data_IF_607147575344
#
_entry.id   IF_607147575344
#
_cell.length_a   1.000
_cell.length_b   1.000
_cell.length_c   1.000
_cell.angle_alpha   90.00
_cell.angle_beta   90.00
_cell.angle_gamma   90.00
#
_symmetry.space_group_name_H-M   'P 1'
#
loop_
_entity.id
_entity.type
_entity.pdbx_description
1 polymer ?
#
# COMPACT_ATOMS: atom_id res chain seq x y z
N UNK A 1 25.51 -20.80 -29.69
CA UNK A 1 24.25 -20.06 -29.92
C UNK A 1 24.46 -19.35 -28.79
N UNK A 2 25.00 -18.01 -28.75
CA UNK A 2 25.44 -17.02 -27.84
C UNK A 2 24.15 -16.63 -27.29
N UNK A 3 23.54 -16.77 -26.33
CA UNK A 3 22.47 -15.92 -25.97
C UNK A 3 22.88 -14.45 -25.33
N UNK A 4 22.21 -13.11 -26.16
CA UNK A 4 22.56 -12.05 -25.65
C UNK A 4 22.08 -11.76 -24.78
N UNK A 5 23.23 -11.11 -23.84
CA UNK A 5 23.15 -10.54 -22.61
C UNK A 5 21.70 -9.58 -22.57
N UNK A 6 21.06 -10.22 -21.77
CA UNK A 6 19.46 -9.58 -21.54
C UNK A 6 20.03 -8.29 -20.45
N UNK A 7 19.95 -7.31 -21.32
CA UNK A 7 19.91 -6.21 -19.62
C UNK A 7 19.19 -5.80 -18.77
N UNK A 8 19.61 -6.55 -17.58
CA UNK A 8 18.28 -5.99 -16.50
C UNK A 8 18.14 -4.81 -15.94
N UNK A 9 17.20 -3.77 -15.92
CA UNK A 9 17.32 -2.35 -15.55
C UNK A 9 16.37 -2.68 -14.36
N UNK A 10 17.25 -2.16 -12.98
CA UNK A 10 16.19 -1.92 -11.76
C UNK A 10 15.85 -0.07 -12.38
N UNK A 11 14.46 0.37 -12.25
CA UNK A 11 14.38 1.38 -12.19
C UNK A 11 12.86 2.11 -11.74
N UNK A 12 12.47 3.59 -11.88
CA UNK A 12 11.21 3.95 -11.83
C UNK A 12 10.44 3.78 -12.75
N UNK A 13 9.24 3.42 -13.25
CA UNK A 13 8.12 3.31 -13.47
C UNK A 13 8.37 4.57 -14.78
N UNK A 14 7.87 4.36 -15.78
CA UNK A 14 7.52 5.23 -16.79
C UNK A 14 6.02 5.57 -16.83
N UNK A 15 5.61 7.11 -17.60
CA UNK A 15 4.10 7.13 -17.51
C UNK A 15 3.61 5.99 -18.47
N UNK A 16 4.48 5.96 -19.78
CA UNK A 16 3.46 5.14 -20.61
C UNK A 16 3.79 3.60 -20.17
N UNK A 17 4.40 3.03 -19.40
CA UNK A 17 4.12 1.77 -18.50
C UNK A 17 3.17 1.51 -17.56
N UNK A 18 2.16 2.89 -17.40
CA UNK A 18 1.18 2.32 -16.65
C UNK A 18 0.36 1.24 -16.72
N UNK A 19 -0.14 0.99 -18.00
CA UNK A 19 -0.98 0.14 -18.16
C UNK A 19 -0.55 -1.15 -18.11
N UNK A 20 0.99 -1.31 -18.54
CA UNK A 20 1.38 -2.89 -18.25
C UNK A 20 2.05 -3.28 -16.61
N UNK A 21 1.97 -2.28 -15.95
CA UNK A 21 1.82 -1.87 -14.39
C UNK A 21 0.73 -3.03 -14.18
N UNK A 22 -0.31 -2.44 -14.44
CA UNK A 22 -2.12 -3.13 -13.53
C UNK A 22 -2.13 -4.51 -14.27
N UNK A 23 -1.57 -4.64 -15.74
CA UNK A 23 -1.70 -5.93 -15.87
C UNK A 23 -0.83 -6.66 -15.06
N UNK A 24 -0.04 -6.40 -14.86
CA UNK A 24 0.95 -7.34 -13.98
C UNK A 24 -0.13 -7.51 -12.49
N UNK A 25 -0.20 -6.36 -12.23
CA UNK A 25 -0.71 -6.33 -10.80
C UNK A 25 -2.43 -7.05 -10.81
N UNK A 26 -3.04 -7.01 -11.38
CA UNK A 26 -4.21 -7.68 -11.94
C UNK A 26 -3.75 -9.18 -11.92
N UNK A 27 -2.45 -9.64 -12.51
CA UNK A 27 -2.06 -10.93 -12.38
C UNK A 27 -2.20 -12.01 -11.58
N UNK A 28 -1.58 -10.53 -10.50
CA UNK A 28 -0.84 -10.93 -9.47
C UNK A 28 -1.93 -11.13 -8.14
N UNK A 29 -2.76 -10.33 -8.06
CA UNK A 29 -3.37 -9.94 -6.88
C UNK A 29 -5.16 -10.29 -6.42
N UNK A 30 -5.88 -10.99 -7.60
CA UNK A 30 -6.76 -11.80 -8.66
C UNK A 30 -7.76 -10.57 -9.34
N UNK A 31 -8.89 -11.21 -10.36
CA UNK A 31 -9.65 -12.48 -10.35
C UNK A 31 -8.96 -12.84 -12.14
N UNK A 32 -9.06 -14.17 -11.83
CA UNK A 32 -8.92 -14.50 -13.53
C UNK A 32 -9.87 -13.70 -14.50
N UNK A 33 -9.76 -12.97 -15.33
CA UNK A 33 -11.30 -12.32 -15.91
C UNK A 33 -10.45 -10.70 -16.60
N UNK A 34 -10.91 -10.54 -17.61
CA UNK A 34 -11.12 -9.90 -18.32
C UNK A 34 -11.67 -8.23 -17.67
N UNK A 35 -10.81 -8.24 -16.67
CA UNK A 35 -11.22 -6.95 -16.32
C UNK A 35 -10.32 -5.88 -16.49
N UNK A 36 -11.48 -4.50 -17.44
CA UNK A 36 -11.00 -3.69 -18.28
C UNK A 36 -10.66 -2.92 -17.14
N UNK A 37 -9.06 -2.34 -17.49
CA UNK A 37 -8.45 -0.96 -16.88
C UNK A 37 -9.18 0.11 -17.33
N UNK A 38 -9.67 0.58 -16.13
CA UNK A 38 -10.34 1.95 -16.36
C UNK A 38 -9.88 2.96 -16.56
N UNK A 39 -10.22 3.90 -16.91
CA UNK A 39 -9.28 5.35 -17.03
C UNK A 39 -8.84 6.22 -15.75
N UNK A 40 -9.69 6.00 -14.52
CA UNK A 40 -9.68 6.54 -12.95
C UNK A 40 -8.26 5.54 -12.85
N UNK A 41 -8.40 4.23 -12.74
CA UNK A 41 -7.39 3.50 -12.25
C UNK A 41 -5.98 3.44 -12.86
N UNK A 42 -6.01 3.97 -14.27
CA UNK A 42 -4.55 4.23 -15.14
C UNK A 42 -4.35 6.04 -14.23
N UNK A 43 -5.05 6.48 -14.43
CA UNK A 43 -4.79 7.82 -13.69
C UNK A 43 -4.33 7.79 -12.13
N UNK A 44 -4.54 6.84 -11.43
CA UNK A 44 -4.74 6.54 -9.82
C UNK A 44 -2.99 6.46 -9.88
N UNK A 45 -2.41 5.85 -10.69
CA UNK A 45 -0.73 5.09 -10.93
C UNK A 45 0.33 6.27 -10.89
N UNK A 46 0.84 6.73 -9.93
CA UNK A 46 1.73 7.62 -9.45
C UNK A 46 3.31 7.03 -9.74
N UNK A 47 3.92 6.95 -10.85
CA UNK A 47 4.86 6.23 -11.38
C UNK A 47 6.08 6.86 -10.67
N UNK A 48 6.26 7.40 -10.24
CA UNK A 48 7.14 8.11 -8.75
C UNK A 48 7.18 7.57 -7.62
N UNK A 49 6.19 6.46 -7.64
CA UNK A 49 6.06 5.65 -6.24
C UNK A 49 6.36 4.34 -6.46
N UNK A 50 6.37 3.67 -8.01
CA UNK A 50 7.01 2.69 -8.42
C UNK A 50 7.94 1.86 -8.79
N UNK A 51 8.80 1.13 -8.16
CA UNK A 51 9.87 0.32 -8.82
C UNK A 51 9.89 -0.61 -9.83
N UNK A 52 10.00 -0.83 -10.74
CA UNK A 52 10.31 -1.93 -11.71
C UNK A 52 11.52 -2.72 -12.10
N UNK A 53 11.78 -4.18 -12.45
CA UNK A 53 12.63 -4.16 -13.46
C UNK A 53 12.43 -4.71 -14.65
N UNK A 54 12.95 -4.54 -15.58
CA UNK A 54 12.85 -4.52 -16.84
C UNK A 54 14.04 -5.68 -17.45
N UNK A 55 13.74 -6.56 -18.31
CA UNK A 55 14.44 -7.51 -19.27
C UNK A 55 14.23 -7.38 -20.50
N UNK A 56 15.09 -6.93 -21.72
CA UNK A 56 14.49 -7.02 -22.90
C UNK A 56 13.42 -5.91 -23.26
N UNK A 57 13.16 -5.20 -22.32
CA UNK A 57 12.38 -4.22 -22.95
C UNK A 57 10.82 -4.49 -21.59
N UNK A 58 10.61 -5.38 -21.32
CA UNK A 58 9.35 -5.95 -20.79
C UNK A 58 9.41 -5.58 -19.46
N UNK A 59 8.36 -5.45 -19.03
CA UNK A 59 7.98 -5.47 -17.53
C UNK A 59 8.48 -6.95 -16.53
N UNK A 60 9.17 -7.54 -15.91
CA UNK A 60 9.32 -8.47 -15.52
C UNK A 60 8.83 -8.67 -13.64
N UNK A 61 8.56 -7.73 -13.20
CA UNK A 61 8.23 -7.42 -11.52
C UNK A 61 8.17 -5.97 -11.25
N UNK A 62 7.21 -5.98 -10.22
CA UNK A 62 6.85 -4.21 -9.88
C UNK A 62 6.72 -4.64 -7.95
N UNK A 63 7.06 -3.48 -7.71
CA UNK A 63 6.76 -2.62 -6.33
C UNK A 63 6.05 -1.19 -5.89
N UNK A 64 5.41 -1.12 -4.80
CA UNK A 64 5.46 0.48 -4.93
C UNK A 64 5.74 0.81 -3.59
N UNK A 65 6.00 1.76 -3.38
CA UNK A 65 6.07 2.56 -2.17
C UNK A 65 5.55 3.84 -1.42
N UNK A 66 4.19 3.38 -1.55
CA UNK A 66 3.14 4.52 -1.29
C UNK A 66 3.51 5.39 0.04
N UNK A 67 3.63 6.65 0.03
CA UNK A 67 3.66 8.00 1.03
C UNK A 67 2.88 7.52 2.38
N UNK A 68 3.24 7.44 4.00
CA UNK A 68 2.52 7.39 4.81
C UNK A 68 3.18 7.74 5.65
N UNK A 69 2.13 8.37 6.94
CA UNK A 69 2.45 8.67 8.45
C UNK A 69 2.16 7.29 9.06
N UNK A 70 2.89 7.31 10.44
CA UNK A 70 2.89 5.87 11.76
C UNK A 70 2.89 6.44 12.51
N UNK A 71 1.60 6.09 13.26
CA UNK A 71 1.60 6.43 14.35
C UNK A 71 2.40 5.79 15.80
N UNK A 72 3.49 6.04 16.33
CA UNK A 72 4.64 5.08 17.31
C UNK A 72 4.15 6.15 18.83
N UNK A 73 3.57 5.07 19.81
CA UNK A 73 3.28 6.13 20.68
C UNK A 73 2.86 7.14 20.86
N UNK A 74 2.13 7.70 20.49
CA UNK A 74 1.46 9.11 19.74
C UNK A 74 2.72 9.74 18.98
N UNK A 75 3.17 9.66 17.99
CA UNK A 75 4.13 10.36 17.73
C UNK A 75 3.99 10.05 16.21
N UNK A 76 3.95 10.97 15.47
CA UNK A 76 3.31 10.54 13.63
C UNK A 76 5.15 10.59 12.89
N UNK A 77 5.81 9.27 12.11
CA UNK A 77 7.02 9.16 11.68
C UNK A 77 6.60 8.89 10.07
N UNK A 78 7.00 9.17 9.38
CA UNK A 78 7.04 9.26 7.71
C UNK A 78 7.43 7.59 7.28
N UNK A 79 6.65 6.74 7.05
CA UNK A 79 6.31 5.93 6.90
C UNK A 79 6.48 4.77 5.26
N UNK A 80 7.67 4.68 4.78
CA UNK A 80 7.53 3.65 3.42
C UNK A 80 6.51 2.45 3.47
N UNK A 81 5.30 2.91 2.81
CA UNK A 81 4.79 1.14 2.75
C UNK A 81 5.18 0.86 1.19
N UNK A 82 5.06 -0.73 1.29
CA UNK A 82 5.46 -1.69 0.88
C UNK A 82 3.71 -2.09 0.10
N UNK A 83 3.66 -1.97 -1.20
CA UNK A 83 2.50 -2.73 -1.73
C UNK A 83 2.52 -3.26 -3.41
N UNK A 84 1.55 -3.38 -3.87
CA UNK A 84 1.82 -4.10 -5.33
C UNK A 84 2.63 -4.54 -5.55
N UNK A 85 3.36 -5.52 -4.61
CA UNK A 85 4.44 -6.76 -5.19
C UNK A 85 3.83 -7.23 -5.90
N UNK A 86 4.43 -7.57 -6.83
CA UNK A 86 4.31 -8.55 -8.47
C UNK A 86 5.23 -9.07 -9.20
N UNK A 87 5.18 -10.02 -9.54
CA UNK A 87 6.33 -10.63 -10.60
C UNK A 87 5.46 -11.81 -11.47
N UNK A 88 5.77 -11.63 -12.87
CA UNK A 88 5.22 -12.48 -14.31
C UNK A 88 5.76 -14.11 -13.35
N UNK A 89 5.03 -15.12 -13.77
CA UNK A 89 5.60 -16.56 -13.47
C UNK A 89 6.74 -17.10 -13.93
N UNK A 90 7.23 -16.72 -15.08
CA UNK A 90 8.51 -17.13 -16.14
C UNK A 90 9.26 -16.27 -15.66
N UNK A 91 9.36 -15.07 -14.68
CA UNK A 91 10.70 -14.34 -14.42
C UNK A 91 10.77 -14.66 -12.73
N UNK A 92 9.97 -15.76 -12.00
CA UNK A 92 10.15 -16.26 -10.37
C UNK A 92 11.35 -16.44 -10.56
N UNK A 93 11.54 -16.43 -9.26
CA UNK A 93 13.08 -17.13 -8.69
C UNK A 93 14.08 -16.56 -9.20
N UNK A 94 14.29 -15.37 -9.99
CA UNK A 94 15.51 -14.70 -10.75
C UNK A 94 16.35 -13.81 -9.69
N UNK A 95 15.18 -13.29 -8.65
CA UNK A 95 15.50 -12.00 -7.66
C UNK A 95 15.29 -11.14 -7.77
N UNK A 96 14.39 -11.10 -8.70
CA UNK A 96 13.93 -9.30 -8.84
C UNK A 96 12.91 -8.55 -8.31
N UNK A 97 12.23 -9.35 -7.24
CA UNK A 97 11.92 -8.56 -5.64
C UNK A 97 12.35 -8.33 -4.65
N UNK A 98 14.14 -9.03 -4.40
CA UNK A 98 15.05 -8.77 -3.71
C UNK A 98 15.33 -7.60 -4.42
N UNK A 99 15.41 -7.33 -5.55
CA UNK A 99 16.39 -6.33 -6.37
C UNK A 99 15.11 -4.97 -6.27
N UNK A 100 14.15 -5.23 -6.03
CA UNK A 100 13.31 -4.18 -6.10
C UNK A 100 12.78 -3.62 -4.72
N UNK A 101 12.79 -4.07 -3.22
CA UNK A 101 13.24 -4.49 -1.99
C UNK A 101 14.24 -3.10 -2.00
N UNK A 102 15.53 -3.84 -2.16
CA UNK A 102 16.63 -2.76 -2.41
C UNK A 102 16.78 -1.19 -2.54
N UNK A 103 15.95 -1.35 -4.18
CA UNK A 103 16.09 0.34 -4.55
C UNK A 103 14.78 0.76 -3.02
N UNK A 104 13.72 -0.05 -3.39
CA UNK A 104 12.91 0.70 -2.27
C UNK A 104 13.22 1.24 -0.92
N UNK A 105 14.01 0.37 -0.41
CA UNK A 105 14.96 0.70 0.83
C UNK A 105 15.80 2.34 0.42
N UNK A 106 16.68 2.12 -0.64
CA UNK A 106 17.37 3.18 -0.93
C UNK A 106 16.24 4.59 -1.02
N UNK A 107 15.42 4.53 -1.15
CA UNK A 107 14.35 5.15 -2.01
C UNK A 107 13.63 6.01 -0.20
N UNK A 108 13.38 4.96 0.38
CA UNK A 108 13.01 5.27 1.66
C UNK A 108 13.84 6.06 2.98
N UNK A 109 15.15 5.73 2.36
CA UNK A 109 16.23 6.13 3.29
C UNK A 109 16.56 7.67 2.63
N UNK A 110 16.46 7.89 1.15
CA UNK A 110 16.58 9.49 0.79
C UNK A 110 15.07 10.14 1.10
N UNK A 111 14.43 9.79 1.29
CA UNK A 111 13.35 10.47 2.24
C UNK A 111 12.76 10.06 3.27
N UNK A 112 13.99 10.33 4.69
CA UNK A 112 14.25 9.93 5.75
C UNK A 112 12.82 8.92 6.32
N UNK A 113 12.52 8.36 5.63
CA UNK A 113 11.37 7.23 5.93
C UNK A 113 11.73 6.28 6.70
N UNK A 114 12.16 6.50 8.42
CA UNK A 114 12.58 5.11 9.27
C UNK A 114 11.90 3.99 9.43
N UNK A 115 10.97 4.05 9.02
CA UNK A 115 10.03 3.02 9.27
C UNK A 115 9.19 2.38 7.98
N UNK A 116 8.55 1.10 8.15
CA UNK A 116 8.35 0.47 6.64
C UNK A 116 7.06 -0.52 7.56
N UNK A 117 6.23 -0.35 6.75
CA UNK A 117 5.27 -1.51 6.80
C UNK A 117 4.07 -2.13 6.16
N UNK A 118 3.70 -3.32 5.85
CA UNK A 118 3.50 -4.15 4.30
C UNK A 118 2.08 -5.01 5.13
N UNK A 119 1.21 -5.55 4.00
CA UNK A 119 0.19 -6.41 4.26
C UNK A 119 1.01 -7.57 3.75
N UNK A 120 1.40 -8.75 4.76
CA UNK A 120 2.20 -9.54 3.77
C UNK A 120 1.28 -10.94 3.00
N UNK A 121 1.29 -11.40 2.01
CA UNK A 121 0.62 -12.64 1.66
C UNK A 121 1.10 -13.30 2.38
N UNK A 122 2.40 -13.44 2.70
CA UNK A 122 3.58 -14.95 3.54
C UNK A 122 4.61 -13.97 4.56
N UNK A 123 4.63 -14.21 6.04
CA UNK A 123 4.83 -13.63 6.53
C UNK A 123 6.69 -14.03 6.85
N UNK A 124 6.25 -15.45 6.53
CA UNK A 124 7.68 -16.02 5.74
C UNK A 124 8.44 -15.62 4.88
N UNK A 125 8.19 -15.07 4.27
CA UNK A 125 8.30 -14.67 2.83
C UNK A 125 9.04 -12.99 3.44
N UNK A 126 8.75 -12.54 3.99
CA UNK A 126 8.79 -10.88 3.93
C UNK A 126 9.29 -11.05 5.41
N UNK A 127 10.02 -11.92 5.99
CA UNK A 127 10.94 -12.32 7.21
C UNK A 127 12.40 -12.04 6.62
N UNK A 128 12.00 -13.17 5.28
CA UNK A 128 13.91 -12.72 4.93
C UNK A 128 14.43 -11.26 4.79
N UNK A 129 13.21 -10.46 4.18
CA UNK A 129 14.06 -9.23 4.22
C UNK A 129 14.04 -8.21 5.53
N UNK A 130 13.43 -8.84 6.59
CA UNK A 130 13.50 -8.08 8.01
C UNK A 130 12.26 -8.02 8.71
N UNK A 131 11.37 -7.88 7.82
CA UNK A 131 10.06 -7.59 8.17
C UNK A 131 9.29 -8.43 9.54
N UNK A 132 8.32 -8.50 10.69
CA UNK A 132 8.33 -8.82 11.27
C UNK A 132 6.79 -8.64 12.38
N UNK A 133 6.12 -9.08 12.32
CA UNK A 133 4.46 -8.71 12.92
C UNK A 133 4.88 -7.97 13.62
N UNK A 134 3.59 -6.84 13.50
CA UNK A 134 4.02 -5.62 14.56
C UNK A 134 2.57 -5.41 14.39
N UNK A 135 1.20 -5.57 14.13
CA UNK A 135 -0.10 -5.53 14.69
C UNK A 135 -1.18 -6.69 13.89
N UNK A 136 -1.64 -6.82 14.95
CA UNK A 136 -2.86 -7.93 14.26
C UNK A 136 -4.41 -7.18 14.48
N UNK A 137 -5.42 -7.34 13.08
CA UNK A 137 -6.72 -6.83 13.44
C UNK A 137 -7.61 -7.62 13.60
N UNK A 138 -8.73 -7.30 14.44
CA UNK A 138 -9.95 -8.18 14.85
C UNK A 138 -10.66 -8.11 13.92
N UNK A 139 -11.80 -8.72 13.70
CA UNK A 139 -12.93 -8.09 13.03
C UNK A 139 -14.02 -9.01 14.29
N UNK A 140 -14.48 -7.86 14.84
CA UNK A 140 -15.51 -8.63 16.14
C UNK A 140 -16.98 -8.18 15.75
N UNK A 141 -17.89 -9.34 15.37
CA UNK A 141 -19.39 -9.03 15.23
C UNK A 141 -20.32 -9.91 15.90
N UNK A 142 -21.59 -8.57 16.34
CA UNK A 142 -22.40 -9.16 17.36
C UNK A 142 -23.53 -8.99 16.55
N UNK A 143 -24.52 -9.05 16.98
CA UNK A 143 -26.11 -9.31 16.67
C UNK A 143 -26.56 -7.74 16.93
N UNK A 144 -27.10 -6.62 16.07
CA UNK A 144 -27.94 -5.38 16.38
C UNK A 144 -28.70 -5.33 17.61
N UNK A 145 -29.02 -6.63 18.11
CA UNK A 145 -29.90 -6.54 19.37
C UNK A 145 -28.94 -6.39 20.89
N UNK A 146 -27.71 -6.88 20.19
CA UNK A 146 -26.66 -6.67 21.52
C UNK A 146 -26.44 -5.01 21.42
N UNK A 147 -27.03 -3.97 20.92
CA UNK A 147 -27.00 -2.65 21.25
C UNK A 147 -27.66 -2.34 22.17
N UNK A 148 -29.09 -3.21 22.36
CA UNK A 148 -30.19 -2.29 23.27
C UNK A 148 -29.60 -1.70 24.32
N UNK A 149 -28.75 -2.18 25.22
CA UNK A 149 -28.26 -1.56 26.12
C UNK A 149 -28.56 -0.30 26.03
N UNK A 150 -27.82 0.40 24.86
CA UNK A 150 -26.84 1.63 24.29
C UNK A 150 -28.47 2.70 23.84
N UNK A 151 -29.55 2.10 23.52
CA UNK A 151 -30.80 2.79 23.36
C UNK A 151 -30.65 3.58 23.60
N UNK A 152 -30.96 5.12 23.52
CA UNK A 152 -31.48 6.11 24.56
C UNK A 152 -30.50 6.55 25.29
N UNK A 153 -29.10 6.38 25.08
CA UNK A 153 -27.95 6.89 25.36
C UNK A 153 -28.28 8.60 26.25
N UNK A 154 -28.22 9.21 26.66
CA UNK A 154 -28.48 10.46 27.19
C UNK A 154 -27.30 11.29 26.48
N UNK A 155 -27.13 11.43 25.27
CA UNK A 155 -26.25 12.25 24.46
C UNK A 155 -26.93 13.92 24.84
N UNK A 156 -27.57 14.43 25.73
CA UNK A 156 -26.95 15.49 26.23
C UNK A 156 -25.73 16.56 26.30
N UNK A 157 -25.97 17.61 25.58
CA UNK A 157 -24.85 18.37 25.07
C UNK A 157 -23.63 17.80 24.29
N UNK A 158 -24.30 16.66 23.50
CA UNK A 158 -23.43 15.43 22.42
C UNK A 158 -24.46 16.40 20.85
N UNK A 159 -23.32 16.76 20.02
CA UNK A 159 -23.83 16.95 18.69
C UNK A 159 -23.70 16.23 17.25
N UNK A 160 -24.30 15.07 16.46
CA UNK A 160 -23.95 14.58 15.76
C UNK A 160 -24.12 15.18 14.16
N UNK A 161 -22.98 15.19 13.50
CA UNK A 161 -22.53 15.37 12.37
C UNK A 161 -22.38 14.85 11.24
N UNK A 162 -22.69 14.74 9.77
CA UNK A 162 -22.56 13.90 9.20
C UNK A 162 -21.84 14.64 7.97
N UNK A 163 -20.65 13.70 7.09
CA UNK A 163 -19.95 14.34 6.55
C UNK A 163 -19.77 13.34 5.31
N UNK A 164 -19.63 13.69 4.17
CA UNK A 164 -19.23 13.21 2.99
C UNK A 164 -18.07 12.59 3.25
N UNK A 165 -18.29 11.63 2.06
CA UNK A 165 -16.90 10.45 2.55
C UNK A 165 -15.39 10.75 2.32
N UNK A 166 -15.53 11.88 1.13
CA UNK A 166 -14.13 12.57 0.72
C UNK A 166 -13.56 13.36 1.84
N UNK A 167 -14.01 14.51 3.04
CA UNK A 167 -13.88 15.41 3.84
C UNK A 167 -13.52 14.26 5.05
N UNK A 168 -14.19 13.08 4.70
CA UNK A 168 -13.92 12.03 6.74
C UNK A 168 -12.58 11.97 6.88
N UNK A 169 -11.70 11.59 5.83
CA UNK A 169 -10.42 10.94 6.08
C UNK A 169 -9.65 12.18 7.32
N UNK A 170 -9.87 13.45 6.25
CA UNK A 170 -9.24 14.78 6.96
C UNK A 170 -9.40 15.01 8.37
N UNK A 171 -11.13 15.31 8.53
CA UNK A 171 -11.47 15.03 9.78
C UNK A 171 -11.09 14.09 10.74
N UNK A 172 -11.24 12.86 10.60
CA UNK A 172 -10.73 11.54 10.87
C UNK A 172 -9.71 12.15 11.81
N UNK A 173 -8.48 11.96 10.61
CA UNK A 173 -6.72 12.59 11.21
C UNK A 173 -6.85 13.81 11.91
N UNK A 174 -7.77 15.05 11.54
CA UNK A 174 -7.23 15.81 12.82
C UNK A 174 -7.98 15.71 14.43
N UNK A 175 -9.05 15.18 14.35
CA UNK A 175 -8.97 14.66 15.91
C UNK A 175 -8.08 13.63 16.40
N UNK A 176 -7.60 12.66 15.55
CA UNK A 176 -6.49 11.53 15.72
C UNK A 176 -5.39 12.50 16.34
N UNK A 177 -5.23 13.49 15.50
CA UNK A 177 -4.03 14.31 15.95
C UNK A 177 -3.53 15.18 17.04
N UNK A 178 -5.03 14.93 17.46
CA UNK A 178 -5.57 15.87 18.99
C UNK A 178 -5.99 17.20 18.42
N UNK A 179 -5.92 17.86 17.48
CA UNK A 179 -6.68 18.95 17.23
C UNK A 179 -8.18 18.78 17.29
N UNK A 180 -8.52 18.66 18.47
CA UNK A 180 -10.23 18.15 18.96
C UNK A 180 -10.78 19.55 19.19
N UNK A 181 -12.25 20.10 18.26
CA UNK A 181 -12.90 21.52 18.91
C UNK A 181 -13.29 21.19 20.06
N UNK A 182 -12.84 22.43 20.40
CA UNK A 182 -12.96 22.69 22.42
C UNK A 182 -14.42 22.40 22.44
N UNK A 183 -14.34 21.46 23.34
CA UNK A 183 -16.21 21.15 23.99
C UNK A 183 -16.40 22.63 24.31
N UNK A 184 -17.88 22.34 23.87
CA UNK A 184 -18.55 23.75 24.10
C UNK A 184 -19.03 23.38 25.83
#
# INVERSE_FOLDING_TARGET
>A
MVLSPNFRCVRRLRRSERLELLRGSHYGFAAQGTAVISAPELAAVQPEEVWVVAEAGELCAALEVPQFEQCLRGVLFPMGGIAGVWCYPEYRNRGFVRLLMSAAWQQMRSRRQGVSMLCPFSVEYYAQFGYVPASGYGVVSFPLSAWQPWRGLDCEGWQVRRFPAEVVGEECLRVFKGDRPENP
#
